data_IF_064248206911
#
_entry.id   IF_064248206911
#
_cell.length_a   1.000
_cell.length_b   1.000
_cell.length_c   1.000
_cell.angle_alpha   90.00
_cell.angle_beta   90.00
_cell.angle_gamma   90.00
#
_symmetry.space_group_name_H-M   'P 1'
#
loop_
_entity.id
_entity.type
_entity.pdbx_description
1 polymer ?
#
# COMPACT_ATOMS: atom_id res chain seq x y z
N UNK A 1 18.21 -24.97 -61.35
CA UNK A 1 18.29 -25.18 -60.25
C UNK A 1 18.85 -23.96 -59.74
N UNK A 2 18.70 -23.08 -60.41
CA UNK A 2 19.59 -21.22 -60.53
C UNK A 2 18.18 -20.43 -59.94
N UNK A 3 17.06 -20.84 -59.59
CA UNK A 3 15.86 -20.04 -59.83
C UNK A 3 15.38 -20.33 -58.48
N UNK A 4 15.38 -21.53 -57.90
CA UNK A 4 15.23 -22.00 -56.48
C UNK A 4 16.44 -21.61 -55.18
N UNK A 5 17.32 -21.06 -55.48
CA UNK A 5 18.60 -21.09 -54.66
C UNK A 5 18.32 -19.63 -54.82
N UNK A 6 17.71 -18.35 -55.61
CA UNK A 6 17.53 -17.17 -55.41
C UNK A 6 16.30 -17.06 -54.57
N UNK A 7 15.40 -17.59 -54.62
CA UNK A 7 13.78 -17.57 -53.77
C UNK A 7 14.38 -17.68 -52.22
N UNK A 8 15.04 -18.68 -52.14
CA UNK A 8 15.60 -19.08 -50.65
C UNK A 8 16.45 -17.72 -50.10
N UNK A 9 17.24 -17.33 -51.03
CA UNK A 9 18.14 -15.94 -50.40
C UNK A 9 17.19 -14.75 -49.90
N UNK A 10 16.09 -14.59 -51.29
CA UNK A 10 15.32 -14.08 -51.00
C UNK A 10 14.67 -13.25 -49.46
N UNK A 11 14.52 -14.97 -48.85
CA UNK A 11 13.42 -15.31 -48.12
C UNK A 11 14.43 -14.82 -46.86
N UNK A 12 15.34 -15.24 -46.70
CA UNK A 12 16.12 -14.89 -45.41
C UNK A 12 16.71 -13.59 -45.04
N UNK A 13 16.89 -13.02 -46.26
CA UNK A 13 17.40 -11.21 -46.04
C UNK A 13 16.00 -10.24 -45.75
N UNK A 14 14.69 -10.93 -46.17
CA UNK A 14 13.21 -10.16 -45.42
C UNK A 14 13.53 -10.82 -43.84
N UNK A 15 13.56 -11.70 -43.77
CA UNK A 15 13.86 -11.62 -41.88
C UNK A 15 14.25 -11.12 -41.59
N UNK A 16 15.77 -10.69 -42.03
CA UNK A 16 17.24 -10.27 -41.19
C UNK A 16 16.48 -8.30 -40.87
N UNK A 17 16.01 -7.78 -42.18
CA UNK A 17 15.75 -6.49 -41.94
C UNK A 17 14.39 -6.35 -40.99
N UNK A 18 13.57 -7.18 -40.84
CA UNK A 18 12.28 -6.78 -39.55
C UNK A 18 12.74 -6.87 -38.67
N UNK A 19 13.60 -7.15 -37.96
CA UNK A 19 14.31 -7.14 -36.54
C UNK A 19 14.96 -6.12 -36.04
N UNK A 20 15.54 -5.23 -37.13
CA UNK A 20 16.34 -4.03 -36.59
C UNK A 20 15.57 -2.59 -36.40
N UNK A 21 14.39 -3.10 -37.35
CA UNK A 21 13.14 -1.76 -36.99
C UNK A 21 12.75 -1.29 -35.47
N UNK A 22 12.59 -2.78 -34.98
CA UNK A 22 12.13 -2.99 -33.74
C UNK A 22 13.08 -2.02 -32.91
N UNK A 23 14.22 -2.07 -32.65
CA UNK A 23 15.61 -1.95 -31.97
C UNK A 23 15.56 -0.23 -31.90
N UNK A 24 15.04 0.56 -32.48
CA UNK A 24 15.24 2.08 -32.87
C UNK A 24 14.74 2.73 -32.48
N UNK A 25 13.49 2.49 -31.39
CA UNK A 25 12.41 2.90 -30.97
C UNK A 25 11.86 2.77 -29.38
N UNK A 26 13.03 2.64 -29.17
CA UNK A 26 12.93 2.21 -27.33
C UNK A 26 13.73 3.02 -26.39
N UNK A 27 14.41 4.35 -27.65
CA UNK A 27 15.27 5.02 -26.53
C UNK A 27 15.20 6.39 -26.99
N UNK A 28 13.42 7.13 -26.68
CA UNK A 28 13.30 7.65 -25.95
C UNK A 28 13.21 7.83 -24.16
N UNK A 29 14.26 8.46 -24.08
CA UNK A 29 14.56 9.13 -22.70
C UNK A 29 13.42 9.87 -22.40
N UNK A 30 11.67 9.09 -21.70
CA UNK A 30 11.23 9.84 -20.60
C UNK A 30 12.01 10.38 -19.75
N UNK A 31 12.19 11.61 -19.56
CA UNK A 31 12.24 12.26 -18.38
C UNK A 31 11.34 11.60 -16.98
N UNK A 32 12.09 11.30 -15.95
CA UNK A 32 11.55 11.19 -15.22
C UNK A 32 10.93 12.27 -14.44
N UNK A 33 10.03 13.22 -14.59
CA UNK A 33 9.22 14.10 -13.89
C UNK A 33 8.99 13.46 -12.17
N UNK A 34 10.41 13.72 -11.45
CA UNK A 34 9.56 13.44 -10.02
C UNK A 34 8.48 14.63 -9.65
N UNK A 35 7.28 14.03 -9.10
CA UNK A 35 6.66 14.78 -8.75
C UNK A 35 6.63 15.03 -7.41
N UNK A 36 7.34 16.52 -7.20
CA UNK A 36 6.83 17.06 -6.01
C UNK A 36 5.47 17.53 -5.17
N UNK A 37 4.72 17.04 -4.09
CA UNK A 37 4.10 17.81 -3.17
C UNK A 37 4.24 19.31 -2.99
N UNK A 38 3.33 20.08 -3.26
CA UNK A 38 3.61 21.41 -2.82
C UNK A 38 4.26 22.14 -1.64
N UNK A 39 3.96 20.55 0.04
CA UNK A 39 4.68 21.56 0.55
C UNK A 39 6.29 20.66 1.02
N UNK A 40 6.35 19.54 0.05
CA UNK A 40 8.00 19.33 -0.37
C UNK A 40 8.58 20.31 -1.13
N UNK A 41 7.98 21.64 -1.16
CA UNK A 41 8.87 22.41 -2.41
C UNK A 41 9.34 23.77 -1.73
N UNK A 42 8.19 23.79 -0.85
CA UNK A 42 8.21 24.92 0.28
C UNK A 42 8.70 25.05 1.94
N UNK A 43 8.33 23.62 2.08
CA UNK A 43 8.69 23.66 3.70
C UNK A 43 9.29 22.02 3.91
N UNK A 44 10.21 21.37 3.45
CA UNK A 44 10.56 20.36 3.22
C UNK A 44 11.15 19.59 4.97
N UNK A 45 11.41 20.47 5.45
CA UNK A 45 12.02 19.96 6.81
C UNK A 45 10.50 19.47 7.84
N UNK A 46 9.17 19.50 7.45
CA UNK A 46 8.07 19.39 8.24
C UNK A 46 7.49 18.12 7.60
N UNK A 47 8.04 17.73 6.36
CA UNK A 47 7.78 16.38 5.62
C UNK A 47 8.58 15.28 6.12
N UNK A 48 7.36 14.11 6.87
CA UNK A 48 8.06 13.16 6.94
C UNK A 48 9.15 12.27 6.19
N UNK A 49 10.16 11.91 6.59
CA UNK A 49 10.87 10.82 5.88
C UNK A 49 10.02 9.62 5.55
N UNK A 50 10.25 8.57 4.43
CA UNK A 50 10.04 7.48 4.03
C UNK A 50 9.64 6.77 5.38
N UNK A 51 11.01 6.67 6.00
CA UNK A 51 11.38 5.65 7.16
C UNK A 51 10.60 6.21 8.60
N UNK A 52 10.03 7.04 8.56
CA UNK A 52 9.16 7.41 9.89
C UNK A 52 7.52 7.32 9.36
N UNK A 53 7.34 8.18 8.02
CA UNK A 53 6.17 6.97 7.23
C UNK A 53 5.99 5.60 7.58
N UNK A 54 6.77 4.76 7.34
CA UNK A 54 6.66 3.49 7.34
C UNK A 54 6.14 3.32 8.83
N UNK A 55 7.48 3.42 9.74
CA UNK A 55 6.91 3.23 11.31
C UNK A 55 5.64 3.58 11.84
N UNK A 56 5.22 4.95 11.39
CA UNK A 56 3.79 5.50 11.87
C UNK A 56 2.67 4.63 11.65
N UNK A 57 3.49 3.67 10.54
CA UNK A 57 1.76 2.93 9.88
C UNK A 57 1.62 1.77 10.35
N UNK A 58 3.08 1.27 10.52
CA UNK A 58 3.00 -0.08 11.69
C UNK A 58 2.61 0.37 12.86
N UNK A 59 3.10 0.91 14.03
CA UNK A 59 2.54 1.64 14.78
C UNK A 59 0.71 1.62 14.92
N UNK A 60 0.66 2.30 13.64
CA UNK A 60 -0.81 2.28 13.26
C UNK A 60 -1.60 1.18 13.22
N UNK A 61 -0.90 0.04 13.10
CA UNK A 61 -1.36 -0.73 12.86
C UNK A 61 -1.39 -2.22 14.24
N UNK A 62 -0.08 -1.97 14.68
CA UNK A 62 -0.20 -2.36 16.07
C UNK A 62 -0.98 -2.19 16.71
N UNK A 63 -1.19 -1.01 17.37
CA UNK A 63 -2.64 -0.77 17.94
C UNK A 63 -4.12 -0.66 17.72
N UNK A 64 -3.84 -0.93 16.45
CA UNK A 64 -5.29 -1.77 15.79
C UNK A 64 -5.40 -2.82 16.22
N UNK A 65 -4.61 -3.93 16.30
CA UNK A 65 -4.61 -4.92 16.28
C UNK A 65 -4.65 -5.22 18.18
N UNK A 66 -3.69 -4.66 19.15
CA UNK A 66 -4.20 -4.68 20.16
C UNK A 66 -5.55 -4.74 20.66
N UNK A 67 -5.97 -3.47 20.02
CA UNK A 67 -7.35 -2.79 20.57
C UNK A 67 -8.44 -4.28 20.16
N UNK A 68 -8.25 -4.72 19.10
CA UNK A 68 -9.00 -5.63 18.26
C UNK A 68 -8.43 -7.00 19.26
N UNK A 69 -8.02 -7.29 20.26
CA UNK A 69 -7.19 -8.28 21.62
C UNK A 69 -8.13 -7.99 22.40
N UNK A 70 -8.12 -6.58 22.69
CA UNK A 70 -9.12 -6.39 24.39
C UNK A 70 -10.42 -6.44 23.94
N UNK A 71 -10.81 -5.99 22.76
CA UNK A 71 -12.24 -6.06 22.42
C UNK A 71 -12.58 -7.60 22.91
N UNK A 72 -11.65 -9.07 22.15
CA UNK A 72 -11.98 -10.09 22.38
C UNK A 72 -12.07 -10.42 23.68
N UNK A 73 -11.14 -9.94 24.59
CA UNK A 73 -11.22 -10.89 25.81
C UNK A 73 -12.38 -9.87 26.78
N UNK A 74 -12.98 -8.86 26.20
CA UNK A 74 -14.26 -8.33 27.33
C UNK A 74 -15.16 -9.26 26.97
N UNK A 75 -15.75 -9.41 28.53
CA UNK A 75 -16.97 -9.85 28.75
C UNK A 75 -18.40 -8.92 28.02
N UNK A 76 -18.35 -9.35 26.87
CA UNK A 76 -19.90 -8.35 26.39
C UNK A 76 -20.54 -9.17 25.33
N UNK A 77 -21.69 -8.91 24.97
CA UNK A 77 -22.65 -9.70 24.09
C UNK A 77 -22.10 -9.62 22.76
N UNK A 78 -22.28 -10.56 21.78
CA UNK A 78 -21.85 -10.43 20.51
C UNK A 78 -21.91 -9.67 19.84
N UNK A 79 -23.60 -9.37 19.79
CA UNK A 79 -23.46 -7.62 19.27
C UNK A 79 -22.77 -6.63 19.14
N UNK A 80 -22.58 -6.05 20.56
CA UNK A 80 -21.92 -5.24 21.02
C UNK A 80 -20.69 -5.44 20.32
N UNK A 81 -19.96 -6.67 20.49
CA UNK A 81 -18.49 -7.29 20.32
C UNK A 81 -18.40 -7.00 18.36
N UNK A 82 -18.97 -7.20 17.55
CA UNK A 82 -18.92 -6.87 16.38
C UNK A 82 -19.32 -5.42 15.86
N UNK A 83 -19.94 -4.95 16.66
CA UNK A 83 -20.45 -3.36 16.50
C UNK A 83 -18.88 -2.80 16.75
N UNK A 84 -17.84 -3.00 17.86
CA UNK A 84 -16.97 -2.44 18.50
C UNK A 84 -15.93 -2.60 17.73
N UNK A 85 -15.62 -3.99 17.07
CA UNK A 85 -14.59 -4.31 15.96
C UNK A 85 -14.84 -3.78 14.68
N UNK A 86 -16.22 -3.72 13.93
CA UNK A 86 -16.49 -2.83 13.01
C UNK A 86 -16.30 -1.30 13.33
N UNK A 87 -16.67 -0.53 14.42
CA UNK A 87 -16.12 0.63 14.36
C UNK A 87 -14.54 0.93 14.44
N UNK A 88 -13.67 -0.34 14.96
CA UNK A 88 -12.43 -0.51 14.89
C UNK A 88 -11.78 -0.60 13.97
N UNK A 89 -12.45 -1.27 12.65
CA UNK A 89 -11.70 -1.50 11.31
C UNK A 89 -12.27 -0.08 10.18
N UNK A 90 -13.34 0.72 10.47
CA UNK A 90 -13.82 1.36 9.73
C UNK A 90 -13.18 2.85 10.22
N UNK A 91 -12.97 2.85 11.63
CA UNK A 91 -12.56 4.39 12.24
C UNK A 91 -12.20 4.22 13.68
N UNK A 92 -10.85 4.07 13.76
CA UNK A 92 -10.19 3.65 15.16
C UNK A 92 -9.87 4.35 16.18
N UNK A 93 -9.88 5.54 15.99
CA UNK A 93 -9.77 7.06 16.23
C UNK A 93 -11.13 7.41 16.65
N UNK A 94 -12.18 6.89 16.14
CA UNK A 94 -13.77 7.51 16.21
C UNK A 94 -13.68 8.04 17.59
N UNK A 95 -14.50 9.29 18.07
CA UNK A 95 -15.05 9.61 19.41
C UNK A 95 -15.81 8.93 20.27
N UNK A 96 -16.36 8.86 19.12
CA UNK A 96 -17.92 6.99 19.51
C UNK A 96 -17.60 6.04 20.36
N UNK A 97 -16.10 4.86 19.53
CA UNK A 97 -15.23 4.00 19.90
C UNK A 97 -14.83 4.59 21.22
N UNK A 98 -13.92 5.43 21.36
CA UNK A 98 -13.44 5.59 22.58
C UNK A 98 -13.87 5.98 23.71
N UNK A 99 -15.05 6.40 23.71
CA UNK A 99 -16.11 6.66 24.77
C UNK A 99 -16.66 5.47 24.66
N UNK A 100 -17.08 4.47 24.12
CA UNK A 100 -18.09 3.09 24.06
C UNK A 100 -16.45 2.34 25.00
N UNK A 101 -15.19 2.73 24.64
CA UNK A 101 -14.29 1.50 25.53
C UNK A 101 -13.90 2.24 26.40
N UNK A 102 -13.98 3.53 27.18
CA UNK A 102 -13.83 4.35 28.60
C UNK A 102 -14.97 3.98 29.20
N UNK A 103 -16.41 3.54 29.05
CA UNK A 103 -17.61 2.65 29.72
C UNK A 103 -17.27 1.53 29.63
N UNK A 104 -16.52 0.94 29.03
CA UNK A 104 -16.46 -0.32 29.58
C UNK A 104 -15.60 -0.38 30.72
N UNK A 105 -16.07 -0.44 31.85
CA UNK A 105 -15.60 -0.63 32.93
C UNK A 105 -14.48 -1.83 33.32
N UNK A 106 -13.60 -1.80 33.49
CA UNK A 106 -12.77 -2.77 33.67
C UNK A 106 -13.20 -3.14 35.29
N UNK A 107 -13.21 -4.34 35.34
CA UNK A 107 -13.85 -4.22 37.01
C UNK A 107 -12.15 -4.47 37.37
N UNK A 108 -11.61 -3.23 37.82
CA UNK A 108 -10.42 -2.97 38.34
C UNK A 108 -10.55 -4.27 39.77
N UNK A 109 -10.13 -4.99 39.59
CA UNK A 109 -9.90 -5.96 40.94
C UNK A 109 -9.57 -5.51 42.00
N UNK A 110 -10.27 -5.05 43.32
CA UNK A 110 -9.41 -4.92 44.33
C UNK A 110 -8.60 -5.95 44.02
N UNK A 111 -7.46 -5.35 44.29
CA UNK A 111 -6.10 -6.25 44.92
C UNK A 111 -5.94 -6.18 46.47
N UNK A 112 -6.54 -6.88 47.24
CA UNK A 112 -6.55 -6.26 48.48
C UNK A 112 -5.07 -7.55 48.90
#
# INVERSE_FOLDING_TARGET
MKKSLFRGICLVLACAASSTALRAQENEKKHEVTKYTIMERFEPELVLTPEERVQLKEERVAEISKTKEIVDTLDISERKREKLLNDILKKPYSPRLSRTMAKLEFEDGDIE
#
